data_IF_304047393578
#
_entry.id   IF_304047393578
#
_cell.length_a   1.000
_cell.length_b   1.000
_cell.length_c   1.000
_cell.angle_alpha   90.00
_cell.angle_beta   90.00
_cell.angle_gamma   90.00
#
_symmetry.space_group_name_H-M   'P 1'
#
loop_
_entity.id
_entity.type
_entity.pdbx_description
1 polymer ?
#
# COMPACT_ATOMS: atom_id res chain seq x y z
N UNK A 1 -2.57 51.50 -6.97
CA UNK A 1 -2.73 50.07 -6.47
C UNK A 1 -4.20 49.75 -5.98
N UNK A 2 -5.05 49.23 -5.95
CA UNK A 2 -6.45 49.42 -5.10
C UNK A 2 -6.45 48.37 -4.03
N UNK A 3 -7.10 49.12 -2.87
CA UNK A 3 -6.97 48.51 -1.66
C UNK A 3 -6.93 47.67 -1.51
N UNK A 4 -8.30 47.01 -2.07
CA UNK A 4 -8.51 45.58 -2.37
C UNK A 4 -7.52 44.28 -3.07
N UNK A 5 -6.55 45.03 -3.56
CA UNK A 5 -5.41 44.20 -5.01
C UNK A 5 -4.16 44.42 -3.86
N UNK A 6 -4.01 45.34 -2.97
CA UNK A 6 -2.79 45.46 -2.02
C UNK A 6 -3.12 44.51 -0.94
N UNK A 7 -4.48 44.53 -0.05
CA UNK A 7 -4.78 43.61 0.85
C UNK A 7 -4.59 42.03 0.65
N UNK A 8 -5.15 41.32 -0.77
CA UNK A 8 -5.07 40.11 -1.57
C UNK A 8 -3.45 39.97 -1.42
N UNK A 9 -2.76 40.47 -2.24
CA UNK A 9 -1.41 40.38 -3.02
C UNK A 9 -0.52 40.33 -1.46
N UNK A 10 -0.78 41.49 -0.66
CA UNK A 10 0.65 41.61 0.70
C UNK A 10 -0.33 40.87 1.83
N UNK A 11 -1.34 41.37 2.11
CA UNK A 11 -2.02 40.81 3.53
C UNK A 11 -2.26 39.55 3.75
N UNK A 12 -3.55 39.50 3.30
CA UNK A 12 -3.93 38.23 3.28
C UNK A 12 -3.38 36.80 3.46
N UNK A 13 -1.98 36.21 2.67
CA UNK A 13 -1.14 35.11 2.90
C UNK A 13 -0.43 35.35 3.65
N UNK A 14 0.45 36.18 5.09
CA UNK A 14 0.87 36.41 6.04
C UNK A 14 -0.40 36.19 6.94
N UNK A 15 -1.53 36.77 6.80
CA UNK A 15 -2.46 36.75 8.00
C UNK A 15 -2.85 34.61 8.08
N UNK A 16 -3.00 34.65 6.69
CA UNK A 16 -3.23 33.09 6.99
C UNK A 16 -2.16 32.03 7.59
N UNK A 17 -1.17 32.37 6.90
CA UNK A 17 -0.08 31.58 7.60
C UNK A 17 0.38 32.22 9.20
N UNK A 18 0.07 33.08 10.02
CA UNK A 18 -0.50 33.11 11.49
C UNK A 18 -1.06 32.38 11.73
N UNK A 19 -2.61 32.67 11.27
CA UNK A 19 -3.71 31.80 11.95
C UNK A 19 -3.25 30.08 11.95
N UNK A 20 -2.63 29.53 10.87
CA UNK A 20 -2.71 28.38 10.26
C UNK A 20 -1.38 27.82 11.58
N UNK A 21 -0.71 29.06 11.67
CA UNK A 21 0.73 28.25 12.53
C UNK A 21 0.05 28.30 13.88
N UNK A 22 -0.49 29.32 14.59
CA UNK A 22 -0.91 29.23 15.70
C UNK A 22 -2.13 28.07 15.98
N UNK A 23 -3.06 27.87 15.12
CA UNK A 23 -3.66 26.22 15.03
C UNK A 23 -3.11 25.15 15.27
N UNK A 24 -2.09 25.16 14.34
CA UNK A 24 -0.85 24.21 14.13
C UNK A 24 -0.61 23.72 15.93
N UNK A 25 0.16 25.30 16.51
CA UNK A 25 1.04 25.15 18.28
C UNK A 25 -0.40 24.87 18.90
N UNK A 26 -1.66 25.36 18.76
CA UNK A 26 -2.41 24.72 19.85
C UNK A 26 -2.76 22.74 19.35
N UNK A 27 -2.93 22.52 18.75
CA UNK A 27 -2.76 21.03 18.04
C UNK A 27 -1.46 20.41 18.71
N UNK A 28 -0.29 20.81 18.39
CA UNK A 28 0.91 20.18 19.28
C UNK A 28 1.10 20.36 20.50
N UNK A 29 0.11 20.79 21.36
CA UNK A 29 -0.03 20.73 22.69
C UNK A 29 -0.58 19.51 23.09
N UNK A 30 -1.63 18.49 21.76
CA UNK A 30 -1.83 17.03 21.96
C UNK A 30 -0.95 16.32 21.76
N UNK A 31 -0.21 17.00 20.48
CA UNK A 31 0.60 15.89 20.14
C UNK A 31 2.37 15.90 20.12
N UNK A 32 2.68 16.42 21.02
CA UNK A 32 3.93 17.34 22.04
C UNK A 32 5.04 16.72 20.77
N UNK A 33 5.05 17.02 19.74
CA UNK A 33 5.56 16.07 18.41
C UNK A 33 6.96 17.32 18.72
N UNK A 34 7.25 18.31 19.38
CA UNK A 34 7.99 19.38 19.09
C UNK A 34 7.64 20.66 20.20
N UNK A 35 8.54 21.01 20.77
CA UNK A 35 8.30 22.22 21.81
C UNK A 35 7.55 23.54 20.86
N UNK A 36 6.66 24.33 21.23
CA UNK A 36 6.46 24.78 20.28
C UNK A 36 7.04 26.32 19.55
N UNK A 37 8.39 26.81 20.75
CA UNK A 37 8.88 27.62 20.05
C UNK A 37 9.42 26.90 18.81
N UNK A 38 10.44 25.91 18.95
CA UNK A 38 11.08 24.86 17.82
C UNK A 38 10.21 24.89 16.61
N UNK A 39 9.24 24.18 16.83
CA UNK A 39 8.03 24.07 16.25
C UNK A 39 7.95 25.75 15.02
N UNK A 40 7.61 26.41 15.28
CA UNK A 40 7.66 27.51 14.80
C UNK A 40 8.66 28.10 14.05
N UNK A 41 10.16 27.51 14.67
CA UNK A 41 11.00 28.27 13.83
C UNK A 41 11.44 27.22 12.98
N UNK A 42 10.90 25.62 13.07
CA UNK A 42 11.44 24.94 12.18
C UNK A 42 10.63 25.10 10.92
N UNK A 43 8.86 25.47 11.27
CA UNK A 43 8.14 26.03 10.22
C UNK A 43 8.17 27.35 9.20
N UNK A 44 9.29 28.36 9.99
CA UNK A 44 9.13 29.46 9.36
C UNK A 44 10.81 29.25 8.60
N UNK A 45 11.77 28.36 9.37
CA UNK A 45 12.84 28.18 8.28
C UNK A 45 13.14 27.03 7.25
N UNK A 46 11.76 26.43 7.58
CA UNK A 46 11.40 25.46 6.13
C UNK A 46 10.96 26.08 5.26
N UNK A 47 9.96 27.54 5.02
CA UNK A 47 9.44 28.38 4.20
C UNK A 47 10.53 28.83 3.50
N UNK A 48 11.54 29.54 4.79
CA UNK A 48 12.21 30.49 4.10
C UNK A 48 13.48 29.73 3.00
N UNK A 49 13.46 28.59 3.09
CA UNK A 49 14.52 27.63 2.60
C UNK A 49 13.69 27.35 0.97
N UNK A 50 12.90 26.95 0.99
CA UNK A 50 11.72 26.68 0.26
C UNK A 50 11.56 27.69 -1.02
N UNK A 51 11.65 29.37 -0.30
CA UNK A 51 11.29 29.99 -0.95
C UNK A 51 12.40 30.78 -1.92
N UNK A 52 13.63 29.72 -1.41
CA UNK A 52 15.34 30.47 -2.14
C UNK A 52 15.04 30.71 -3.41
N UNK A 53 14.81 29.25 -4.32
CA UNK A 53 14.66 29.40 -5.56
C UNK A 53 13.58 30.52 -6.26
N UNK A 54 13.13 31.44 -6.20
CA UNK A 54 12.17 32.33 -6.18
C UNK A 54 13.06 33.22 -6.67
N UNK A 55 13.99 33.35 -6.24
CA UNK A 55 15.32 34.90 -7.10
C UNK A 55 15.31 34.02 -8.30
N UNK A 56 15.57 32.94 -8.77
CA UNK A 56 15.81 32.45 -10.33
C UNK A 56 14.67 33.52 -10.82
N UNK A 57 14.17 34.05 -10.57
CA UNK A 57 13.05 35.30 -11.66
C UNK A 57 13.65 36.32 -12.04
N UNK A 58 15.10 36.38 -12.44
CA UNK A 58 16.18 37.06 -12.85
C UNK A 58 16.14 36.54 -14.29
N UNK A 59 15.58 35.41 -14.73
CA UNK A 59 15.95 34.32 -15.70
C UNK A 59 14.94 34.78 -17.09
N UNK A 60 13.77 35.35 -16.50
CA UNK A 60 12.82 36.13 -17.11
C UNK A 60 12.28 34.79 -17.91
N UNK A 61 11.90 34.90 -19.46
CA UNK A 61 11.34 33.95 -19.95
C UNK A 61 12.32 32.78 -20.03
N UNK A 62 13.78 32.88 -20.06
CA UNK A 62 14.33 31.30 -19.35
C UNK A 62 14.19 30.58 -17.86
N UNK A 63 13.44 30.81 -17.16
CA UNK A 63 12.92 30.41 -16.30
C UNK A 63 11.41 29.23 -16.61
N UNK A 64 11.23 28.97 -18.00
CA UNK A 64 10.15 28.42 -18.29
C UNK A 64 10.49 28.04 -19.46
N UNK A 65 11.36 26.35 -19.68
CA UNK A 65 11.44 25.26 -18.68
C UNK A 65 12.51 25.23 -17.46
N UNK A 66 13.50 25.71 -18.12
CA UNK A 66 14.94 25.53 -17.39
C UNK A 66 14.82 25.71 -16.17
N UNK A 67 14.72 26.75 -15.29
CA UNK A 67 14.63 27.66 -14.32
C UNK A 67 13.80 26.73 -13.02
N UNK A 68 12.34 26.05 -13.89
CA UNK A 68 11.50 25.47 -13.11
C UNK A 68 11.72 23.90 -13.40
N UNK A 69 12.69 23.29 -14.07
CA UNK A 69 13.43 22.08 -13.49
C UNK A 69 14.25 21.75 -12.60
N UNK A 70 14.98 23.52 -12.81
CA UNK A 70 16.02 23.21 -11.79
C UNK A 70 15.53 23.74 -10.09
N UNK A 71 14.22 24.15 -10.02
CA UNK A 71 13.49 24.21 -9.02
C UNK A 71 13.30 22.95 -8.56
N UNK A 72 12.27 21.86 -9.68
CA UNK A 72 11.91 20.67 -8.95
C UNK A 72 13.00 19.83 -8.42
N UNK A 73 13.91 19.99 -9.52
CA UNK A 73 15.30 19.12 -8.81
C UNK A 73 15.89 19.24 -7.19
N UNK A 74 15.77 20.91 -7.14
CA UNK A 74 16.30 20.95 -6.07
C UNK A 74 14.88 20.81 -4.83
N UNK A 75 13.80 21.12 -4.79
CA UNK A 75 12.34 20.33 -3.96
C UNK A 75 12.54 19.15 -3.70
N UNK A 76 13.47 17.98 -4.82
CA UNK A 76 13.18 16.92 -4.69
C UNK A 76 14.56 16.68 -3.89
N UNK A 77 16.03 17.15 -4.13
CA UNK A 77 16.77 16.75 -2.53
C UNK A 77 16.98 17.69 -1.76
N UNK A 78 15.59 19.19 -1.42
CA UNK A 78 15.22 19.25 -0.08
C UNK A 78 14.60 18.59 0.63
N UNK A 79 13.51 17.72 -0.46
CA UNK A 79 12.72 16.95 0.17
C UNK A 79 13.41 15.86 0.84
N UNK A 80 14.26 15.10 0.23
CA UNK A 80 14.82 13.94 0.35
C UNK A 80 15.84 14.02 1.50
N UNK A 81 16.28 15.34 1.81
CA UNK A 81 17.21 15.57 3.31
C UNK A 81 16.33 16.22 4.51
N UNK A 82 14.96 16.46 3.86
CA UNK A 82 14.54 16.51 5.44
C UNK A 82 13.30 15.63 5.60
N UNK A 83 13.44 14.44 4.62
CA UNK A 83 13.45 12.92 4.97
C UNK A 83 14.35 12.44 6.29
N UNK A 84 15.46 12.43 5.59
CA UNK A 84 16.29 11.98 6.13
C UNK A 84 16.52 12.26 7.34
N UNK A 85 16.32 13.83 7.71
CA UNK A 85 16.72 14.01 8.97
C UNK A 85 15.36 14.00 9.96
N UNK A 86 14.38 14.16 9.20
CA UNK A 86 12.92 13.88 10.34
C UNK A 86 13.23 12.44 10.71
N UNK A 87 13.53 11.09 10.09
CA UNK A 87 14.16 9.74 10.25
C UNK A 87 15.09 9.98 11.26
N UNK A 88 16.39 10.64 11.04
CA UNK A 88 17.18 10.21 11.97
C UNK A 88 17.29 10.84 13.07
N UNK A 89 16.35 12.21 13.77
CA UNK A 89 15.82 12.66 14.77
C UNK A 89 14.43 11.96 15.14
N UNK A 90 14.03 12.00 14.43
CA UNK A 90 12.61 11.75 15.14
C UNK A 90 11.92 10.50 14.48
N UNK A 91 12.52 8.97 14.75
CA UNK A 91 12.00 7.83 13.89
C UNK A 91 10.62 7.51 13.81
N UNK A 92 10.23 7.44 15.69
CA UNK A 92 8.99 7.28 16.20
C UNK A 92 8.02 8.13 15.32
N UNK A 93 8.18 9.53 15.86
CA UNK A 93 7.12 10.20 15.40
C UNK A 93 6.50 10.23 13.73
N UNK A 94 7.79 9.96 12.90
CA UNK A 94 7.67 10.40 11.19
C UNK A 94 6.28 8.96 11.03
N UNK A 95 6.30 7.98 11.88
CA UNK A 95 5.39 6.91 11.81
C UNK A 95 4.09 7.23 12.03
N UNK A 96 4.10 7.63 13.34
CA UNK A 96 2.67 7.80 14.66
C UNK A 96 2.03 9.04 14.03
N UNK A 97 2.87 10.37 13.27
CA UNK A 97 2.17 11.61 13.34
C UNK A 97 2.37 12.24 12.24
N UNK A 98 2.14 11.24 10.83
CA UNK A 98 2.17 11.36 9.18
C UNK A 98 0.93 12.67 9.64
N UNK A 99 -0.45 12.71 9.51
CA UNK A 99 -1.14 14.11 9.78
C UNK A 99 0.09 15.07 10.04
N UNK A 100 -0.02 15.14 11.15
CA UNK A 100 0.75 16.53 11.93
C UNK A 100 2.12 17.03 11.26
N UNK A 101 2.68 16.10 10.69
CA UNK A 101 3.77 16.67 9.90
C UNK A 101 3.52 16.64 8.68
N UNK A 102 2.78 16.19 7.92
CA UNK A 102 1.99 16.51 6.49
C UNK A 102 1.26 17.98 6.56
N UNK A 103 0.73 18.31 7.48
CA UNK A 103 0.15 19.82 8.08
C UNK A 103 1.21 20.86 8.25
N UNK A 104 1.89 20.71 9.14
CA UNK A 104 3.29 21.51 8.91
C UNK A 104 4.06 21.55 8.20
N UNK A 105 4.21 20.77 7.42
CA UNK A 105 4.75 20.85 5.97
C UNK A 105 4.22 21.64 5.11
N UNK A 106 2.59 21.44 5.03
CA UNK A 106 1.99 22.31 4.11
C UNK A 106 2.18 23.53 4.36
N UNK A 107 1.83 24.13 5.71
CA UNK A 107 1.96 25.59 6.32
C UNK A 107 2.89 25.87 5.74
N UNK A 108 4.37 25.37 5.77
CA UNK A 108 5.65 25.90 5.61
C UNK A 108 5.59 26.60 4.03
N UNK A 109 5.30 25.02 3.04
CA UNK A 109 5.02 25.39 1.76
C UNK A 109 4.25 26.74 1.19
N UNK A 110 3.09 26.74 1.83
CA UNK A 110 2.12 27.66 1.46
C UNK A 110 3.01 29.05 2.16
N UNK A 111 3.84 29.35 2.90
CA UNK A 111 4.66 30.49 3.06
C UNK A 111 5.64 30.25 1.92
N UNK A 112 6.20 29.75 1.58
CA UNK A 112 6.99 29.62 0.87
C UNK A 112 6.68 29.23 -0.76
N UNK A 113 5.40 29.16 -0.97
CA UNK A 113 5.06 29.50 -2.20
C UNK A 113 4.41 31.48 -2.37
N UNK A 114 4.12 32.20 -1.02
CA UNK A 114 4.21 33.51 -0.76
C UNK A 114 5.67 33.84 -1.31
N UNK A 115 6.31 33.63 -0.66
CA UNK A 115 7.18 34.30 -0.30
C UNK A 115 8.32 33.93 -1.57
N UNK A 116 8.39 32.97 -2.53
CA UNK A 116 8.53 32.57 -4.08
C UNK A 116 7.83 33.66 -4.92
N UNK A 117 6.85 33.74 -4.88
CA UNK A 117 5.93 34.34 -5.77
C UNK A 117 6.36 36.21 -5.55
N UNK A 118 6.95 36.65 -3.97
CA UNK A 118 7.26 37.78 -3.94
C UNK A 118 8.57 38.10 -4.61
N UNK A 119 9.34 37.41 -4.51
CA UNK A 119 10.66 37.20 -4.95
C UNK A 119 11.23 37.24 -6.32
N UNK A 120 10.50 36.00 -6.83
CA UNK A 120 10.16 36.21 -8.35
C UNK A 120 9.71 37.43 -9.08
N UNK A 121 8.89 37.82 -8.60
CA UNK A 121 8.24 39.22 -9.61
C UNK A 121 8.68 40.43 -9.13
N UNK A 122 9.69 40.42 -8.56
CA UNK A 122 10.69 42.00 -7.76
C UNK A 122 11.60 41.40 -8.84
N UNK A 123 12.19 39.94 -9.11
CA UNK A 123 13.51 40.03 -9.93
C UNK A 123 13.00 39.79 -11.40
N UNK A 124 11.94 39.41 -11.58
CA UNK A 124 11.32 39.30 -13.07
C UNK A 124 10.84 40.31 -13.55
N UNK A 125 10.87 40.78 -14.81
CA UNK A 125 9.95 41.52 -15.93
C UNK A 125 8.06 40.88 -15.99
N UNK A 126 8.50 39.66 -16.16
CA UNK A 126 7.37 38.74 -16.51
C UNK A 126 6.79 38.18 -15.05
N UNK A 127 5.57 37.99 -15.18
CA UNK A 127 4.38 37.18 -14.23
C UNK A 127 4.49 36.10 -13.79
N UNK A 128 5.25 35.13 -13.65
CA UNK A 128 5.28 33.34 -13.95
C UNK A 128 5.27 33.36 -12.22
N UNK A 129 5.42 33.92 -11.55
CA UNK A 129 5.71 33.46 -10.15
C UNK A 129 5.03 32.24 -9.56
N UNK A 130 3.52 32.56 -9.89
CA UNK A 130 2.77 31.53 -9.31
C UNK A 130 2.68 30.43 -9.85
N UNK A 131 3.15 30.46 -11.08
CA UNK A 131 3.81 29.14 -11.73
C UNK A 131 4.66 28.34 -11.31
N UNK A 132 5.91 29.43 -11.57
CA UNK A 132 6.53 28.80 -11.02
C UNK A 132 6.89 28.21 -9.30
N UNK A 133 6.32 28.87 -8.25
CA UNK A 133 6.18 28.44 -6.73
C UNK A 133 4.97 26.53 -7.03
N UNK A 134 4.73 26.18 -8.02
CA UNK A 134 3.92 25.38 -8.10
C UNK A 134 5.20 23.96 -8.06
N UNK A 135 6.67 24.58 -8.46
CA UNK A 135 7.40 23.70 -8.41
C UNK A 135 7.67 22.90 -7.22
N UNK A 136 7.23 23.47 -6.05
CA UNK A 136 7.66 23.45 -4.62
C UNK A 136 6.48 21.85 -4.15
N UNK A 137 5.55 21.61 -5.31
CA UNK A 137 5.02 20.46 -4.95
C UNK A 137 5.73 18.99 -5.18
N UNK A 138 7.15 19.49 -5.76
CA UNK A 138 7.99 18.37 -5.76
C UNK A 138 8.77 18.07 -4.17
N UNK A 139 8.53 18.99 -2.96
CA UNK A 139 9.20 18.71 -1.85
C UNK A 139 8.59 17.22 -1.61
N UNK A 140 7.24 17.54 -1.53
CA UNK A 140 6.20 16.21 -0.88
C UNK A 140 6.44 14.78 -1.32
N UNK A 141 6.89 14.75 -3.00
CA UNK A 141 7.51 13.56 -3.14
C UNK A 141 8.55 12.72 -2.20
N UNK A 142 9.73 13.23 -1.99
CA UNK A 142 10.20 11.72 -1.29
C UNK A 142 9.72 11.83 0.02
N UNK A 143 8.40 12.63 0.63
CA UNK A 143 7.89 12.36 2.16
C UNK A 143 7.11 11.19 2.07
N UNK A 144 5.98 11.23 0.80
CA UNK A 144 5.03 10.44 0.97
C UNK A 144 5.75 8.71 0.09
N UNK A 145 7.03 9.06 -0.78
CA UNK A 145 7.32 7.96 -1.22
C UNK A 145 7.33 7.23 -0.09
N UNK A 146 8.39 8.17 1.00
CA UNK A 146 9.02 7.21 1.64
C UNK A 146 7.88 6.98 2.93
N UNK A 147 6.58 7.27 3.16
CA UNK A 147 5.55 6.60 3.82
C UNK A 147 5.47 5.83 3.10
N UNK A 148 5.01 5.68 2.21
CA UNK A 148 4.35 4.17 1.09
C UNK A 148 5.35 3.28 0.79
N UNK A 149 6.83 3.64 1.13
CA UNK A 149 7.72 2.67 1.13
C UNK A 149 8.06 1.79 2.65
N UNK A 150 7.75 2.54 3.74
CA UNK A 150 7.59 2.11 5.09
C UNK A 150 6.35 1.17 4.70
N UNK A 151 5.12 1.60 4.89
CA UNK A 151 3.96 0.61 4.63
C UNK A 151 3.96 -0.55 3.40
N UNK A 152 4.65 -0.63 2.37
CA UNK A 152 4.80 -1.56 1.88
C UNK A 152 5.73 -2.46 2.60
N UNK A 153 6.90 -2.43 3.29
CA UNK A 153 7.96 -3.48 4.54
C UNK A 153 6.92 -3.61 5.06
N UNK A 154 5.77 -3.32 5.73
CA UNK A 154 4.90 -3.64 6.91
C UNK A 154 4.15 -4.14 6.91
N UNK A 155 3.82 -4.97 5.33
CA UNK A 155 2.70 -6.15 4.58
C UNK A 155 3.47 -7.24 4.89
N UNK A 156 3.17 -8.01 6.23
CA UNK A 156 3.62 -9.11 6.49
C UNK A 156 3.07 -9.96 5.08
N UNK A 157 4.15 -10.98 5.17
CA UNK A 157 4.43 -12.03 4.18
C UNK A 157 2.67 -13.00 4.45
N UNK A 158 2.37 -13.40 3.29
CA UNK A 158 1.11 -14.16 3.23
C UNK A 158 1.33 -15.23 3.54
N UNK A 159 1.36 -16.47 4.94
CA UNK A 159 1.06 -17.25 5.33
C UNK A 159 -0.42 -18.12 5.00
N UNK A 160 -0.12 -18.89 4.18
CA UNK A 160 -1.14 -19.46 4.01
C UNK A 160 -1.20 -21.32 4.23
N UNK A 161 -1.79 -21.98 4.32
CA UNK A 161 -1.69 -23.74 5.12
C UNK A 161 -1.85 -24.26 3.75
N UNK A 162 -0.82 -25.01 3.47
CA UNK A 162 -0.73 -25.96 1.89
C UNK A 162 -0.98 -27.59 2.39
N UNK A 163 -2.31 -27.41 1.42
CA UNK A 163 -2.83 -29.06 1.61
C UNK A 163 -2.05 -29.80 0.80
N UNK A 164 -1.75 -31.32 1.60
CA UNK A 164 -1.48 -31.94 0.41
C UNK A 164 -2.56 -33.73 0.14
N UNK A 165 -2.68 -34.12 -0.86
CA UNK A 165 -3.41 -35.48 -1.03
C UNK A 165 -3.22 -36.38 -0.45
N UNK A 166 -3.83 -36.90 0.51
CA UNK A 166 -3.29 -37.67 1.75
C UNK A 166 -3.02 -39.73 0.70
N UNK A 167 -1.91 -39.98 1.59
CA UNK A 167 -1.37 -41.06 1.25
C UNK A 167 -2.02 -42.32 1.19
N UNK A 168 -2.58 -42.12 2.39
CA UNK A 168 -3.32 -43.35 2.54
C UNK A 168 -4.90 -43.02 2.42
N UNK A 169 -5.87 -43.86 1.95
CA UNK A 169 -6.91 -43.69 1.60
C UNK A 169 -7.96 -42.72 3.32
N UNK A 170 -8.74 -41.92 3.12
CA UNK A 170 -9.38 -41.40 4.40
C UNK A 170 -10.67 -42.34 4.16
N UNK A 171 -10.90 -42.72 5.53
CA UNK A 171 -11.94 -43.44 5.99
C UNK A 171 -12.98 -42.39 6.27
N UNK A 172 -13.66 -41.42 4.94
CA UNK A 172 -14.58 -40.29 5.50
C UNK A 172 -16.13 -41.36 6.08
N UNK A 173 -15.97 -41.07 7.79
CA UNK A 173 -17.49 -41.28 7.99
C UNK A 173 -18.50 -40.44 7.57
N UNK A 174 -19.41 -40.45 7.00
CA UNK A 174 -20.70 -39.90 6.52
C UNK A 174 -22.00 -40.09 7.54
N UNK A 175 -21.77 -40.92 8.57
CA UNK A 175 -23.44 -41.38 9.00
C UNK A 175 -23.81 -39.73 10.07
N UNK A 176 -22.57 -38.97 9.88
CA UNK A 176 -23.42 -37.64 11.02
C UNK A 176 -23.39 -36.37 10.34
N UNK A 177 -23.18 -36.74 8.78
CA UNK A 177 -23.28 -35.59 7.62
C UNK A 177 -24.69 -35.10 7.28
N UNK A 178 -25.29 -33.86 7.97
CA UNK A 178 -26.31 -33.33 7.11
C UNK A 178 -26.44 -32.84 6.21
N UNK A 179 -26.91 -33.47 5.01
CA UNK A 179 -27.37 -33.64 3.41
C UNK A 179 -28.37 -32.44 3.22
N UNK A 180 -29.12 -31.95 4.45
CA UNK A 180 -30.14 -31.13 4.00
C UNK A 180 -29.96 -29.44 3.60
N UNK A 181 -27.67 -29.17 4.05
CA UNK A 181 -27.29 -27.93 4.16
C UNK A 181 -26.34 -27.83 3.10
N UNK A 182 -26.52 -28.07 1.93
CA UNK A 182 -25.83 -28.38 0.75
C UNK A 182 -25.43 -26.64 -0.03
N UNK A 183 -24.21 -26.31 0.46
CA UNK A 183 -23.59 -25.31 -0.85
C UNK A 183 -23.29 -25.28 -2.10
N UNK A 184 -23.80 -24.61 -3.07
CA UNK A 184 -23.20 -24.51 -4.14
C UNK A 184 -21.90 -23.53 -4.33
N UNK A 185 -21.02 -24.23 -4.78
CA UNK A 185 -19.86 -23.79 -4.53
C UNK A 185 -19.14 -23.37 -6.58
N UNK A 186 -18.77 -22.72 -6.75
CA UNK A 186 -18.13 -22.39 -8.46
C UNK A 186 -16.00 -23.05 -7.98
N UNK A 187 -15.55 -24.14 -8.42
CA UNK A 187 -14.34 -24.21 -7.92
C UNK A 187 -13.29 -24.15 -9.58
N UNK A 188 -12.26 -23.75 -9.59
CA UNK A 188 -11.49 -23.65 -10.81
C UNK A 188 -10.53 -23.93 -10.35
N UNK A 189 -9.80 -25.19 -11.49
CA UNK A 189 -8.49 -25.50 -11.12
C UNK A 189 -7.92 -26.52 -12.18
N UNK A 190 -6.73 -26.37 -12.39
CA UNK A 190 -6.39 -27.53 -13.64
C UNK A 190 -6.00 -28.85 -13.56
N UNK A 191 -6.38 -29.40 -14.54
CA UNK A 191 -6.59 -30.86 -14.36
C UNK A 191 -5.25 -31.54 -14.58
N UNK A 192 -4.47 -30.35 -15.77
CA UNK A 192 -2.60 -31.02 -15.45
C UNK A 192 -1.96 -29.88 -15.94
N UNK A 193 -0.28 -29.51 -15.27
CA UNK A 193 0.06 -28.42 -15.20
C UNK A 193 0.24 -28.01 -17.04
N UNK A 194 0.43 -28.80 -17.77
CA UNK A 194 0.62 -28.41 -18.82
C UNK A 194 -1.12 -27.69 -19.76
N UNK A 195 -2.00 -27.82 -18.81
CA UNK A 195 -3.42 -27.47 -19.66
C UNK A 195 -3.51 -25.93 -19.96
N UNK A 196 -4.06 -25.54 -21.00
CA UNK A 196 -3.45 -24.08 -20.98
C UNK A 196 -5.27 -22.74 -20.61
N UNK A 197 -6.18 -23.68 -20.03
CA UNK A 197 -7.37 -23.54 -19.76
C UNK A 197 -7.88 -24.31 -18.13
N UNK A 198 -8.19 -23.42 -17.21
CA UNK A 198 -8.77 -23.86 -16.33
C UNK A 198 -10.22 -24.16 -16.06
N UNK A 199 -9.92 -25.57 -16.05
CA UNK A 199 -11.34 -26.04 -15.15
C UNK A 199 -12.52 -25.85 -14.39
N UNK A 200 -13.36 -25.56 -14.70
CA UNK A 200 -14.37 -24.72 -13.87
C UNK A 200 -15.77 -25.45 -13.61
N UNK A 201 -15.82 -26.09 -12.66
CA UNK A 201 -16.89 -26.98 -12.24
C UNK A 201 -17.93 -26.24 -11.36
N UNK A 202 -18.91 -26.56 -11.12
CA UNK A 202 -20.20 -26.02 -9.91
C UNK A 202 -20.27 -27.01 -8.95
N UNK A 203 -19.81 -27.25 -7.90
CA UNK A 203 -19.74 -28.63 -6.92
C UNK A 203 -20.46 -28.06 -5.76
N UNK A 204 -21.36 -29.23 -5.17
CA UNK A 204 -21.87 -29.52 -3.58
C UNK A 204 -20.95 -30.11 -2.75
N UNK A 205 -21.18 -28.34 -1.62
CA UNK A 205 -20.02 -28.78 -0.57
C UNK A 205 -21.42 -28.97 0.67
N UNK A 206 -20.75 -29.84 1.72
CA UNK A 206 -21.67 -29.77 2.91
C UNK A 206 -20.94 -28.89 4.07
N UNK A 207 -21.77 -27.82 4.90
CA UNK A 207 -21.93 -26.87 5.74
C UNK A 207 -20.42 -27.09 6.70
N UNK A 208 -21.04 -28.15 7.20
CA UNK A 208 -19.75 -28.61 8.46
C UNK A 208 -19.27 -29.66 8.23
N UNK A 209 -18.52 -29.69 7.26
CA UNK A 209 -17.38 -30.89 6.27
C UNK A 209 -16.16 -29.65 6.18
N UNK A 210 -14.76 -30.21 6.98
CA UNK A 210 -14.04 -29.88 6.72
C UNK A 210 -13.56 -29.92 5.18
N UNK A 211 -12.96 -28.36 4.94
CA UNK A 211 -12.81 -28.71 3.76
C UNK A 211 -11.83 -28.90 3.01
N UNK A 212 -10.59 -29.83 3.58
CA UNK A 212 -9.46 -30.52 3.39
C UNK A 212 -10.38 -32.38 2.79
N UNK A 213 -11.12 -32.21 3.50
CA UNK A 213 -11.98 -33.60 3.50
C UNK A 213 -12.84 -33.76 1.98
N UNK A 214 -13.63 -32.57 2.25
CA UNK A 214 -14.30 -32.36 1.03
C UNK A 214 -13.39 -31.61 -0.14
N UNK A 215 -12.60 -31.39 -0.48
CA UNK A 215 -11.56 -31.52 -1.73
C UNK A 215 -11.19 -32.73 -1.81
N UNK A 216 -11.01 -33.88 -0.99
CA UNK A 216 -10.14 -35.14 -1.54
C UNK A 216 -11.01 -35.90 -2.53
N UNK A 217 -12.16 -35.73 -1.29
CA UNK A 217 -13.87 -36.61 -1.71
C UNK A 217 -14.16 -36.40 -3.51
N UNK A 218 -13.76 -34.82 -3.19
CA UNK A 218 -13.85 -34.03 -4.90
C UNK A 218 -13.56 -34.82 -5.76
N UNK A 219 -11.70 -34.77 -5.74
CA UNK A 219 -11.11 -35.07 -6.47
C UNK A 219 -11.02 -36.84 -6.70
N UNK A 220 -11.75 -37.40 -5.98
CA UNK A 220 -12.19 -39.21 -6.15
C UNK A 220 -12.89 -39.19 -6.77
N UNK A 221 -14.55 -38.26 -6.46
CA UNK A 221 -15.53 -38.18 -7.47
C UNK A 221 -15.34 -37.97 -8.62
N UNK A 222 -14.61 -37.20 -8.88
CA UNK A 222 -14.46 -36.42 -10.14
C UNK A 222 -13.93 -37.61 -11.04
N UNK A 223 -12.80 -38.22 -10.80
CA UNK A 223 -11.56 -39.02 -11.36
C UNK A 223 -12.51 -40.80 -11.73
N UNK A 224 -13.55 -40.95 -10.74
CA UNK A 224 -14.44 -42.17 -10.73
C UNK A 224 -15.13 -41.59 -12.20
N UNK A 225 -16.04 -40.59 -11.72
CA UNK A 225 -16.47 -40.10 -13.07
C UNK A 225 -16.26 -39.80 -14.39
N UNK A 226 -15.35 -39.43 -14.28
CA UNK A 226 -14.08 -38.69 -15.80
C UNK A 226 -12.91 -39.20 -15.50
N UNK A 227 -12.91 -40.74 -16.12
CA UNK A 227 -11.88 -41.86 -15.83
C UNK A 227 -10.59 -41.44 -17.47
N UNK A 228 -11.68 -40.82 -18.76
CA UNK A 228 -10.66 -40.23 -19.35
C UNK A 228 -10.11 -39.19 -19.17
N UNK A 229 -10.29 -38.04 -18.26
CA UNK A 229 -9.34 -37.14 -18.27
C UNK A 229 -9.89 -36.81 -16.74
N UNK A 230 -9.19 -37.23 -16.23
CA UNK A 230 -8.70 -37.61 -14.67
C UNK A 230 -8.11 -35.96 -14.11
N UNK A 231 -8.34 -35.11 -12.92
CA UNK A 231 -7.10 -34.45 -12.03
C UNK A 231 -5.92 -35.44 -11.74
N UNK A 232 -4.84 -34.43 -12.22
CA UNK A 232 -3.46 -34.98 -12.05
C UNK A 232 -3.41 -34.67 -9.72
N UNK A 233 -3.19 -35.87 -9.38
CA UNK A 233 -2.85 -35.66 -8.11
C UNK A 233 -1.62 -35.68 -7.53
N UNK A 234 -0.78 -37.01 -8.51
CA UNK A 234 0.81 -37.30 -8.07
C UNK A 234 1.45 -36.48 -9.10
N UNK A 235 2.74 -36.00 -8.72
CA UNK A 235 3.55 -35.62 -9.84
C UNK A 235 4.22 -37.09 -10.41
N UNK A 236 4.71 -36.91 -11.69
CA UNK A 236 5.82 -38.18 -12.31
C UNK A 236 7.09 -38.91 -11.26
N UNK A 237 7.13 -38.00 -9.99
CA UNK A 237 8.07 -38.38 -8.96
C UNK A 237 7.33 -39.54 -7.90
N UNK A 238 6.03 -39.80 -8.15
CA UNK A 238 5.64 -40.44 -7.35
C UNK A 238 4.92 -39.84 -5.75
N UNK A 239 4.99 -37.99 -5.21
CA UNK A 239 4.70 -37.22 -4.76
C UNK A 239 3.60 -36.21 -4.96
N UNK A 240 2.95 -36.79 -4.14
CA UNK A 240 1.46 -36.17 -4.15
C UNK A 240 1.24 -35.00 -4.09
N UNK A 241 1.04 -33.70 -5.41
CA UNK A 241 1.03 -31.89 -5.19
C UNK A 241 0.28 -31.51 -4.11
N UNK A 242 1.08 -30.28 -3.81
CA UNK A 242 0.84 -29.48 -2.95
C UNK A 242 -0.08 -28.38 -3.61
N UNK A 243 -1.26 -28.27 -2.60
CA UNK A 243 -2.16 -27.14 -2.96
C UNK A 243 -2.59 -26.22 -1.97
N UNK A 244 -3.00 -25.06 -2.86
CA UNK A 244 -2.91 -23.73 -1.88
C UNK A 244 -4.60 -23.42 -2.42
N UNK A 245 -5.88 -23.07 -1.30
CA UNK A 245 -7.25 -23.09 -1.66
C UNK A 245 -7.23 -21.18 -1.52
N UNK A 246 -7.79 -20.37 -2.63
CA UNK A 246 -8.36 -18.83 -1.97
C UNK A 246 -8.94 -18.19 -3.05
N UNK A 247 -9.90 -17.82 -2.87
CA UNK A 247 -11.06 -16.82 -3.16
C UNK A 247 -10.05 -15.71 -3.36
N UNK A 248 -10.74 -15.30 -5.07
CA UNK A 248 -10.22 -13.96 -5.04
C UNK A 248 -11.18 -12.63 -4.67
N UNK A 249 -10.56 -12.21 -4.05
CA UNK A 249 -11.48 -10.81 -4.21
C UNK A 249 -11.01 -9.40 -5.36
N UNK A 250 -11.80 -8.47 -4.84
CA UNK A 250 -11.47 -6.97 -6.20
C UNK A 250 -10.15 -6.79 -5.98
N UNK A 251 -9.52 -6.44 -6.96
CA UNK A 251 -8.14 -5.37 -7.42
C UNK A 251 -7.78 -4.92 -5.75
N UNK A 252 -8.80 -4.26 -5.60
CA UNK A 252 -8.42 -3.21 -4.26
C UNK A 252 -8.05 -4.06 -3.14
N UNK A 253 -8.45 -5.26 -2.91
CA UNK A 253 -8.57 -6.24 -1.52
C UNK A 253 -8.02 -7.56 -1.43
N UNK A 254 -7.35 -7.83 -0.56
CA UNK A 254 -6.70 -9.11 -0.95
C UNK A 254 -7.24 -10.09 -0.65
N UNK A 255 -7.07 -11.48 -1.24
CA UNK A 255 -7.80 -12.64 -1.43
C UNK A 255 -7.82 -13.41 -0.31
N UNK A 256 -8.76 -13.90 -0.03
CA UNK A 256 -8.44 -14.44 1.13
C UNK A 256 -8.35 -16.39 0.83
N UNK A 257 -7.65 -16.33 1.91
CA UNK A 257 -6.91 -18.00 1.96
C UNK A 257 -7.69 -18.71 2.62
N UNK A 258 -8.36 -19.87 2.25
CA UNK A 258 -9.07 -21.12 2.91
C UNK A 258 -8.28 -21.55 3.58
N UNK A 259 -8.40 -22.14 5.19
CA UNK A 259 -7.52 -23.13 5.92
C UNK A 259 -8.20 -24.43 5.42
N UNK A 260 -7.78 -25.40 4.93
CA UNK A 260 -7.73 -26.90 4.67
C UNK A 260 -8.22 -27.57 5.66
N UNK A 261 -8.01 -27.04 7.09
CA UNK A 261 -8.13 -27.99 8.15
C UNK A 261 -9.42 -27.59 9.27
N UNK A 262 -10.17 -26.25 9.01
CA UNK A 262 -11.43 -25.56 9.12
C UNK A 262 -12.38 -26.10 8.33
N UNK A 263 -13.86 -26.12 8.81
CA UNK A 263 -15.04 -26.15 8.00
C UNK A 263 -15.41 -25.26 7.25
N UNK A 264 -16.22 -25.65 5.99
CA UNK A 264 -16.52 -24.43 5.05
C UNK A 264 -17.42 -22.81 5.67
N UNK A 265 -18.06 -23.36 6.42
CA UNK A 265 -18.76 -22.20 7.50
C UNK A 265 -17.87 -21.46 7.68
N UNK A 266 -16.58 -21.80 8.74
CA UNK A 266 -15.89 -21.48 9.68
C UNK A 266 -14.19 -20.63 8.93
N UNK A 267 -14.33 -20.96 7.52
CA UNK A 267 -13.78 -20.41 6.58
C UNK A 267 -14.48 -19.08 5.48
N UNK A 268 -15.42 -19.18 6.08
CA UNK A 268 -16.32 -17.54 5.87
C UNK A 268 -16.98 -18.31 4.22
N UNK A 269 -16.84 -19.15 4.15
CA UNK A 269 -17.18 -19.50 2.71
C UNK A 269 -19.18 -19.39 2.38
N UNK A 270 -19.57 -18.82 1.17
CA UNK A 270 -21.08 -18.96 1.41
C UNK A 270 -21.22 -19.07 -0.28
N UNK A 271 -22.38 -19.65 -0.36
CA UNK A 271 -23.06 -19.72 -1.68
C UNK A 271 -22.52 -18.92 -2.89
N UNK A 272 -22.68 -19.49 -4.45
CA UNK A 272 -22.06 -18.20 -5.30
C UNK A 272 -20.62 -17.78 -5.57
N UNK A 273 -19.62 -18.50 -4.16
CA UNK A 273 -18.08 -17.96 -4.26
C UNK A 273 -17.59 -18.82 -5.19
N UNK A 274 -16.17 -18.17 -6.07
CA UNK A 274 -15.32 -19.28 -6.73
C UNK A 274 -14.24 -19.32 -6.13
N UNK A 275 -13.85 -20.57 -6.01
CA UNK A 275 -12.13 -21.12 -5.18
C UNK A 275 -11.49 -21.60 -6.38
N UNK A 276 -10.22 -21.01 -6.18
CA UNK A 276 -9.11 -21.03 -6.75
C UNK A 276 -8.55 -22.44 -5.72
N UNK A 277 -8.28 -23.53 -6.67
CA UNK A 277 -6.86 -24.56 -6.15
C UNK A 277 -5.73 -24.56 -7.15
N UNK A 278 -4.80 -24.54 -6.48
CA UNK A 278 -4.06 -24.12 -7.30
C UNK A 278 -2.12 -25.12 -6.64
N UNK A 279 -1.54 -25.42 -7.70
CA UNK A 279 -0.52 -26.39 -7.08
C UNK A 279 0.66 -25.59 -6.97
N UNK A 280 1.47 -25.73 -5.74
CA UNK A 280 2.46 -25.13 -5.64
C UNK A 280 4.10 -26.06 -5.69
N UNK A 281 4.99 -25.48 -6.08
CA UNK A 281 6.32 -25.99 -6.35
C UNK A 281 7.13 -25.75 -4.89
N UNK A 282 7.32 -26.80 -4.71
CA UNK A 282 8.35 -26.50 -3.15
C UNK A 282 8.67 -25.30 -3.44
N UNK A 283 9.74 -25.06 -4.48
CA UNK A 283 10.98 -23.89 -4.80
C UNK A 283 10.67 -22.44 -4.26
N UNK A 284 9.10 -22.33 -3.97
CA UNK A 284 8.53 -20.81 -3.88
C UNK A 284 8.79 -20.52 -2.19
N UNK A 285 8.77 -21.39 -1.35
CA UNK A 285 8.64 -21.49 -0.06
C UNK A 285 9.84 -22.01 0.84
N UNK A 286 11.12 -22.25 0.48
CA UNK A 286 12.22 -21.82 1.20
C UNK A 286 12.73 -21.00 1.81
N UNK A 287 12.25 -19.64 2.72
CA UNK A 287 13.01 -18.86 3.37
C UNK A 287 14.81 -19.04 2.75
N UNK A 288 15.22 -18.36 1.91
CA UNK A 288 16.89 -18.74 2.64
C UNK A 288 17.50 -18.15 3.87
N UNK A 289 17.38 -19.64 4.64
CA UNK A 289 17.88 -19.50 6.17
C UNK A 289 19.22 -19.07 5.74
N UNK A 290 19.76 -17.81 5.71
CA UNK A 290 21.03 -17.76 6.18
C UNK A 290 20.90 -17.41 7.53
N UNK A 291 21.55 -17.88 8.48
CA UNK A 291 21.68 -18.03 9.71
C UNK A 291 21.62 -17.10 10.42
N UNK A 292 21.30 -16.84 11.50
CA UNK A 292 21.21 -16.32 12.54
C UNK A 292 21.46 -14.65 12.69
N UNK A 293 20.57 -14.15 12.55
CA UNK A 293 20.44 -12.57 12.60
C UNK A 293 18.83 -12.45 12.38
N UNK A 294 17.74 -13.11 13.44
CA UNK A 294 16.78 -12.51 14.22
C UNK A 294 16.82 -11.54 15.28
N UNK A 295 17.43 -10.31 14.80
CA UNK A 295 17.52 -9.31 15.69
C UNK A 295 17.30 -7.85 15.44
N UNK A 296 16.31 -7.41 15.19
CA UNK A 296 15.62 -6.02 15.55
C UNK A 296 15.98 -4.94 14.19
N UNK A 297 15.06 -4.70 13.56
CA UNK A 297 14.46 -3.27 14.29
C UNK A 297 12.70 -3.27 13.52
#
# INVERSE_FOLDING_TARGET
MDVQSFFIRFLLFPLIFIVSTAVLSIINKKNQFLNNKRLIVSVLLIGIILALPGFLGFLNFNFMPWGYIICCIFYLLMGTVFVYLLTKYYPKDVLERKVFIFFATLISAILAVYLFQLAFNWLSSVNFGWFGAGSITCFFVPLIFWWAYVSLLGIPSEIYKIWKYPDTPLDINMDHVDFNRLLVLELELYKKSSDPEPLKVKVKAVENMNFGIWFHKFIDDYNLKFAKSPVEFRSDDMENYKWIFFIKTSFFKRNIFIDPDLDIIENGITEKMTIYAKRVSENVNKPNEVGESAIFI
#
